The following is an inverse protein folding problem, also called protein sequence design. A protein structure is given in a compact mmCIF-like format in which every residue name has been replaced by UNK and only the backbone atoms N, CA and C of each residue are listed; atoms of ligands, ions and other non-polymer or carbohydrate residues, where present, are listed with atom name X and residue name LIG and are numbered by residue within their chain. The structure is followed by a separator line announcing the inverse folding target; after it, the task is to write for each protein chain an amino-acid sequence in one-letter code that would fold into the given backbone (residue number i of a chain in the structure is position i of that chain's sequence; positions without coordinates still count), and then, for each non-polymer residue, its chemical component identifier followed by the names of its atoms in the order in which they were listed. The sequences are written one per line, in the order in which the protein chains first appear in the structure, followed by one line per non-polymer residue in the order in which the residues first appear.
data_IF_757682092343
#
_entry.id   IF_757682092343
#
_cell.length_a   1.000
_cell.length_b   1.000
_cell.length_c   1.000
_cell.angle_alpha   90.00
_cell.angle_beta   90.00
_cell.angle_gamma   90.00
#
_symmetry.space_group_name_H-M   'P 1'
#
loop_
_entity.id
_entity.type
_entity.pdbx_description
1 polymer ?
#
# COMPACT_ATOMS: atom_id res chain seq x y z
N UNK A 1 62.49 -12.27 82.80
CA UNK A 1 62.69 -10.70 82.07
C UNK A 1 62.07 -10.58 80.94
N UNK A 2 61.70 -9.39 80.79
CA UNK A 2 61.14 -9.53 79.00
C UNK A 2 62.48 -8.97 78.42
N UNK A 3 62.09 -9.02 76.93
CA UNK A 3 62.64 -8.62 75.79
C UNK A 3 61.62 -8.86 74.77
N UNK A 4 60.93 -7.96 74.26
CA UNK A 4 60.36 -7.94 72.93
C UNK A 4 60.86 -7.78 71.95
N UNK A 5 60.91 -8.95 70.76
CA UNK A 5 61.76 -8.75 69.65
C UNK A 5 60.60 -8.53 68.70
N UNK A 6 60.61 -7.29 67.75
CA UNK A 6 59.99 -6.59 66.59
C UNK A 6 59.69 -7.93 65.40
N UNK A 7 58.82 -8.77 64.80
CA UNK A 7 59.10 -8.72 63.27
C UNK A 7 58.32 -7.76 62.14
N UNK A 8 59.39 -7.84 61.56
CA UNK A 8 58.62 -6.84 60.14
C UNK A 8 57.77 -7.66 59.62
N UNK A 9 56.74 -8.42 59.25
CA UNK A 9 56.48 -8.82 57.91
C UNK A 9 55.77 -8.11 57.01
N UNK A 10 56.73 -8.40 55.87
CA UNK A 10 56.66 -7.72 54.61
C UNK A 10 55.33 -8.09 54.10
N UNK A 11 54.00 -7.55 53.73
CA UNK A 11 53.08 -7.87 53.27
C UNK A 11 52.85 -7.59 50.97
N UNK A 12 53.14 -8.83 50.63
CA UNK A 12 53.55 -8.45 49.57
C UNK A 12 52.32 -8.76 48.69
N UNK A 13 51.74 -7.22 48.28
CA UNK A 13 50.26 -7.41 47.74
C UNK A 13 50.30 -7.53 46.42
N UNK A 14 49.73 -9.47 46.02
CA UNK A 14 49.54 -9.53 44.31
C UNK A 14 47.97 -8.63 44.14
N UNK A 15 48.36 -8.18 43.21
CA UNK A 15 47.88 -7.01 42.23
C UNK A 15 46.77 -8.13 41.71
N UNK A 16 45.67 -8.62 41.69
CA UNK A 16 44.98 -9.35 40.49
C UNK A 16 44.42 -8.49 39.71
N UNK A 17 44.79 -7.78 38.49
CA UNK A 17 44.36 -7.28 37.14
C UNK A 17 43.05 -8.44 37.03
N UNK A 18 41.70 -7.93 37.51
CA UNK A 18 40.81 -8.17 36.73
C UNK A 18 40.31 -7.80 35.47
N UNK A 19 41.01 -8.35 34.31
CA UNK A 19 40.14 -8.04 32.88
C UNK A 19 39.03 -8.23 33.16
N UNK A 20 37.61 -7.67 33.28
CA UNK A 20 36.68 -7.59 32.77
C UNK A 20 36.74 -7.19 31.20
N UNK A 21 36.32 -8.55 30.36
CA UNK A 21 36.28 -8.62 29.38
C UNK A 21 35.08 -7.88 29.33
N UNK A 22 34.40 -6.68 28.52
CA UNK A 22 33.11 -6.15 28.19
C UNK A 22 32.85 -7.24 26.78
N UNK A 23 31.44 -7.91 27.19
CA UNK A 23 30.89 -8.57 26.02
C UNK A 23 30.15 -7.02 25.82
N UNK A 24 30.44 -7.16 24.15
CA UNK A 24 29.89 -5.89 23.26
C UNK A 24 28.31 -6.94 22.78
N UNK A 25 27.56 -6.45 23.50
CA UNK A 25 25.86 -6.99 23.05
C UNK A 25 25.89 -6.42 21.67
N UNK A 26 26.16 -7.30 20.93
CA UNK A 26 25.86 -6.92 19.25
C UNK A 26 24.15 -7.33 19.45
N UNK A 27 23.64 -5.97 19.52
CA UNK A 27 22.33 -6.00 18.99
C UNK A 27 22.23 -6.45 17.46
N UNK A 28 21.29 -7.62 17.76
CA UNK A 28 20.44 -8.05 16.17
C UNK A 28 19.84 -7.03 15.91
N UNK A 29 20.19 -6.89 14.31
CA UNK A 29 19.39 -5.78 13.73
C UNK A 29 17.96 -6.15 13.89
N UNK A 30 16.91 -5.63 14.81
CA UNK A 30 15.53 -5.79 14.35
C UNK A 30 15.27 -6.23 13.23
N UNK A 31 14.89 -7.01 12.86
CA UNK A 31 13.67 -7.72 11.76
C UNK A 31 13.16 -7.03 11.01
N UNK A 32 12.42 -5.61 11.68
CA UNK A 32 11.68 -4.85 10.79
C UNK A 32 12.65 -3.26 10.14
N UNK A 33 13.91 -3.55 11.00
CA UNK A 33 14.54 -2.29 10.09
C UNK A 33 15.32 -2.77 9.10
N UNK A 34 15.39 -4.19 8.96
CA UNK A 34 15.98 -4.89 7.56
C UNK A 34 15.03 -4.72 6.41
N UNK A 35 14.10 -5.10 6.18
CA UNK A 35 12.68 -4.85 5.42
C UNK A 35 12.40 -3.45 5.03
N UNK A 36 13.01 -1.94 5.58
CA UNK A 36 12.15 -1.05 4.98
C UNK A 36 12.82 -0.81 3.47
N UNK A 37 11.86 -0.73 2.47
CA UNK A 37 11.76 -0.45 1.46
C UNK A 37 13.36 0.83 1.20
N UNK A 38 14.44 0.93 0.92
CA UNK A 38 15.07 1.65 0.20
C UNK A 38 15.60 2.67 -0.37
N UNK A 39 14.46 1.92 -1.47
CA UNK A 39 13.89 2.59 -3.03
C UNK A 39 12.69 3.18 -2.78
N UNK A 40 12.72 4.58 -3.40
CA UNK A 40 11.23 5.38 -3.90
C UNK A 40 10.30 4.82 -4.79
N UNK A 41 8.99 4.36 -3.87
CA UNK A 41 8.36 3.78 -4.38
C UNK A 41 7.29 4.41 -5.51
N UNK A 42 7.30 3.87 -6.55
CA UNK A 42 6.27 4.97 -7.52
C UNK A 42 5.16 4.25 -7.19
N UNK A 43 3.82 4.70 -7.26
CA UNK A 43 2.64 3.94 -7.10
C UNK A 43 1.73 3.31 -8.31
N UNK A 44 1.94 2.38 -8.41
CA UNK A 44 0.90 1.86 -9.82
C UNK A 44 -0.56 2.21 -9.50
N UNK A 45 -1.42 2.70 -11.05
CA UNK A 45 -2.53 2.92 -11.16
C UNK A 45 -3.08 1.41 -11.03
N UNK A 46 -4.25 1.45 -11.12
CA UNK A 46 -4.91 0.07 -10.90
C UNK A 46 -5.10 -0.70 -12.75
N UNK A 47 -4.99 0.53 -13.69
CA UNK A 47 -4.62 -0.24 -15.13
C UNK A 47 -3.20 -0.54 -15.51
N UNK A 48 -2.16 -0.03 -14.86
CA UNK A 48 -0.45 -0.51 -14.74
C UNK A 48 -0.65 -1.86 -14.20
N UNK A 49 -1.56 -1.86 -12.75
CA UNK A 49 -0.80 -3.09 -12.44
C UNK A 49 -1.97 -4.05 -12.62
N UNK A 50 -2.43 -4.26 -13.36
CA UNK A 50 -3.57 -5.10 -14.48
C UNK A 50 -2.55 -5.67 -15.58
N UNK A 51 -2.28 -4.29 -15.98
CA UNK A 51 -1.58 -4.59 -17.09
C UNK A 51 -0.02 -5.77 -16.68
N UNK A 52 0.63 -4.72 -15.54
CA UNK A 52 1.77 -5.69 -16.08
C UNK A 52 1.81 -7.12 -15.18
N UNK A 53 0.37 -7.57 -14.17
CA UNK A 53 0.47 -9.19 -13.89
C UNK A 53 -0.81 -9.61 -15.08
N UNK A 54 -1.48 -9.25 -15.93
CA UNK A 54 -2.35 -10.01 -16.90
C UNK A 54 -2.10 -11.41 -17.53
N UNK A 55 -0.63 -10.96 -18.42
CA UNK A 55 0.35 -12.23 -18.77
C UNK A 55 0.33 -13.61 -17.38
N UNK A 56 1.04 -13.20 -16.04
CA UNK A 56 1.37 -13.86 -15.16
C UNK A 56 -0.38 -14.73 -14.58
N UNK A 57 -1.19 -13.85 -14.91
CA UNK A 57 -2.51 -14.43 -14.19
C UNK A 57 -3.01 -14.85 -15.61
N UNK A 58 -2.91 -15.17 -16.54
CA UNK A 58 -3.39 -16.11 -17.97
C UNK A 58 -2.38 -17.08 -18.06
N UNK A 59 -1.00 -17.23 -17.98
CA UNK A 59 -0.21 -18.28 -17.71
C UNK A 59 -0.17 -19.30 -16.43
N UNK A 60 -1.06 -19.06 -15.38
CA UNK A 60 -1.34 -19.08 -14.12
C UNK A 60 -2.92 -20.00 -14.36
N UNK A 61 -3.60 -19.22 -15.48
CA UNK A 61 -5.28 -20.09 -15.37
C UNK A 61 -4.75 -21.30 -16.30
N UNK A 62 -4.14 -21.20 -17.46
CA UNK A 62 -3.45 -22.65 -18.33
C UNK A 62 -2.67 -23.33 -17.27
N UNK A 63 -1.83 -22.81 -16.54
CA UNK A 63 -1.25 -24.01 -15.87
C UNK A 63 -1.92 -24.70 -14.64
N UNK A 64 -2.68 -23.80 -13.76
CA UNK A 64 -3.68 -24.30 -12.51
C UNK A 64 -4.65 -24.73 -12.82
N UNK A 65 -5.24 -23.67 -14.09
CA UNK A 65 -7.01 -23.81 -14.28
C UNK A 65 -7.45 -22.71 -12.98
N UNK A 66 -7.11 -21.73 -12.55
CA UNK A 66 -7.75 -20.93 -11.71
C UNK A 66 -7.84 -19.87 -12.77
N UNK A 67 -9.15 -19.22 -12.78
CA UNK A 67 -9.34 -18.13 -13.24
C UNK A 67 -8.65 -16.83 -13.68
N UNK A 68 -8.04 -16.75 -14.55
CA UNK A 68 -7.13 -15.28 -14.72
C UNK A 68 -7.87 -13.94 -13.82
N UNK A 69 -8.90 -13.68 -14.37
CA UNK A 69 -9.98 -12.93 -13.52
C UNK A 69 -10.06 -13.06 -11.47
N UNK A 70 -9.81 -14.13 -11.49
CA UNK A 70 -9.53 -14.66 -9.94
C UNK A 70 -8.38 -14.35 -9.56
N UNK A 71 -7.36 -14.45 -9.71
CA UNK A 71 -5.95 -14.22 -9.45
C UNK A 71 -5.94 -12.42 -9.68
N UNK A 72 -6.23 -12.09 -10.81
CA UNK A 72 -5.69 -10.59 -10.75
C UNK A 72 -7.35 -9.37 -9.80
N UNK A 73 -8.27 -10.04 -9.53
CA UNK A 73 -9.44 -9.51 -8.91
C UNK A 73 -9.21 -9.75 -7.37
N UNK A 74 -7.92 -11.03 -7.09
CA UNK A 74 -8.16 -11.77 -5.57
C UNK A 74 -6.40 -10.17 -5.11
N UNK A 75 -5.64 -10.57 -6.10
CA UNK A 75 -4.09 -9.66 -5.94
C UNK A 75 -4.72 -8.12 -5.50
N UNK A 76 -5.73 -7.53 -6.72
CA UNK A 76 -6.42 -6.03 -6.65
C UNK A 76 -6.98 -6.05 -5.38
N UNK A 77 -7.61 -6.66 -4.62
CA UNK A 77 -8.51 -6.81 -3.16
C UNK A 77 -7.65 -6.86 -2.29
N UNK A 78 -6.42 -7.38 -2.20
CA UNK A 78 -5.67 -8.02 -0.92
C UNK A 78 -4.36 -6.91 -1.31
N UNK A 79 -4.12 -6.47 -2.28
CA UNK A 79 -2.79 -5.48 -2.20
C UNK A 79 -3.19 -3.62 -2.50
N UNK A 80 -4.41 -3.86 -3.12
CA UNK A 80 -4.44 -2.59 -3.31
C UNK A 80 -4.15 -1.72 -4.25
N UNK A 81 -3.61 -3.16 -5.43
CA UNK A 81 -2.84 -2.81 -6.66
C UNK A 81 -1.81 -2.80 -6.85
N UNK A 82 -1.20 -3.89 -5.75
CA UNK A 82 0.22 -3.73 -5.21
C UNK A 82 0.86 -2.53 -4.17
N UNK A 83 0.28 -1.36 -4.05
CA UNK A 83 0.37 -0.16 -3.08
C UNK A 83 0.21 -0.53 -1.85
N UNK A 84 0.01 -1.91 -1.10
CA UNK A 84 0.09 -2.19 0.12
C UNK A 84 1.29 -2.85 0.56
N UNK A 85 1.14 -2.07 1.90
CA UNK A 85 2.74 -2.88 2.84
C UNK A 85 2.74 -4.39 2.51
N UNK A 86 1.98 -5.00 3.08
CA UNK A 86 2.49 -6.48 2.35
C UNK A 86 2.67 -6.52 1.35
N UNK A 87 2.77 -5.72 0.04
CA UNK A 87 2.87 -6.11 -1.09
C UNK A 87 3.87 -5.08 -1.40
N UNK A 88 4.14 -4.40 -0.97
CA UNK A 88 5.54 -3.20 -1.39
C UNK A 88 7.25 -3.80 -0.27
N UNK A 89 6.62 -4.39 0.76
CA UNK A 89 7.77 -4.76 1.60
C UNK A 89 8.31 -6.26 2.25
N UNK A 90 7.10 -7.27 1.64
CA UNK A 90 7.42 -8.67 1.60
C UNK A 90 6.86 -9.39 0.26
N UNK A 91 6.47 -8.24 -1.11
CA UNK A 91 6.68 -9.16 -1.86
C UNK A 91 4.67 -9.85 -1.87
N UNK A 92 3.88 -9.22 -1.33
CA UNK A 92 2.87 -10.46 -0.68
C UNK A 92 1.90 -9.87 -1.03
N UNK A 93 1.53 -10.09 -2.38
CA UNK A 93 -0.14 -9.26 -2.83
C UNK A 93 -1.07 -10.18 -2.59
N UNK A 94 -1.15 -11.10 -1.81
CA UNK A 94 -2.21 -11.89 -1.76
C UNK A 94 -2.60 -11.91 -0.24
N UNK A 95 -1.63 -10.80 0.66
CA UNK A 95 -2.19 -11.08 2.25
C UNK A 95 -1.74 -12.64 3.04
N UNK A 96 -0.85 -13.40 2.30
CA UNK A 96 -0.72 -15.17 2.86
C UNK A 96 -0.15 -15.10 4.52
N UNK A 97 -0.83 -15.56 4.73
CA UNK A 97 -0.82 -15.97 6.22
C UNK A 97 0.14 -16.71 6.56
N UNK A 98 1.62 -16.56 6.85
CA UNK A 98 2.39 -17.86 7.73
C UNK A 98 2.01 -19.25 8.10
N UNK A 99 1.52 -20.31 7.64
CA UNK A 99 1.47 -21.74 7.91
C UNK A 99 2.62 -22.42 8.68
N UNK A 100 2.59 -23.26 9.74
CA UNK A 100 3.46 -24.52 10.14
C UNK A 100 4.52 -24.81 9.66
N UNK A 101 4.33 -25.26 8.33
CA UNK A 101 5.00 -25.62 7.35
C UNK A 101 6.08 -24.26 6.43
N UNK A 102 5.73 -23.24 6.80
CA UNK A 102 6.40 -22.10 5.56
C UNK A 102 7.52 -22.13 6.23
N UNK A 103 8.94 -22.14 5.49
CA UNK A 103 10.30 -22.24 5.95
C UNK A 103 10.91 -20.60 5.20
N UNK A 104 10.16 -19.77 4.52
CA UNK A 104 10.21 -18.69 4.22
C UNK A 104 10.18 -17.23 4.83
N UNK A 105 10.88 -16.32 4.41
CA UNK A 105 10.82 -14.50 5.23
C UNK A 105 9.69 -14.88 5.61
N UNK A 106 9.38 -13.70 6.98
CA UNK A 106 8.53 -13.45 7.66
C UNK A 106 8.40 -12.34 8.19
N UNK A 107 6.95 -11.80 7.91
CA UNK A 107 7.04 -10.55 8.63
C UNK A 107 5.37 -10.49 9.55
N UNK A 108 6.04 -9.67 10.75
CA UNK A 108 4.53 -9.21 11.22
C UNK A 108 3.55 -8.21 11.56
N UNK A 109 2.40 -8.02 10.89
CA UNK A 109 1.79 -7.03 10.49
C UNK A 109 0.44 -7.11 11.46
N UNK A 110 -0.34 -6.36 11.82
CA UNK A 110 -1.66 -6.06 12.50
C UNK A 110 -2.56 -6.49 11.46
N UNK A 111 -3.32 -7.81 11.50
CA UNK A 111 -4.59 -8.01 10.66
C UNK A 111 -5.69 -7.83 11.69
N UNK A 112 -6.05 -9.03 11.54
CA UNK A 112 -7.24 -10.44 12.57
C UNK A 112 -6.50 -10.05 14.16
N UNK A 113 -5.17 -10.18 14.03
CA UNK A 113 -4.57 -10.28 15.05
C UNK A 113 -3.20 -9.11 15.09
N UNK A 114 -3.26 -8.13 16.22
CA UNK A 114 -2.12 -7.81 16.24
C UNK A 114 -0.34 -8.18 15.63
N UNK A 115 -0.16 -9.63 15.89
CA UNK A 115 1.22 -10.32 15.60
C UNK A 115 0.76 -11.02 14.57
N UNK A 116 -0.18 -10.96 13.60
CA UNK A 116 -0.16 -12.47 12.42
C UNK A 116 1.33 -11.84 11.66
N UNK A 117 1.76 -13.29 11.61
CA UNK A 117 2.54 -13.73 10.63
C UNK A 117 2.31 -13.72 9.15
N UNK A 118 3.17 -12.92 8.43
CA UNK A 118 3.04 -12.99 6.74
C UNK A 118 4.26 -13.70 6.12
N UNK A 119 3.98 -13.73 4.98
CA UNK A 119 4.99 -14.74 4.07
C UNK A 119 5.40 -13.36 3.72
N UNK A 120 7.14 -13.54 3.28
CA UNK A 120 8.25 -12.71 2.50
C UNK A 120 8.57 -13.31 1.22
N UNK A 121 8.12 -12.84 -0.13
CA UNK A 121 8.68 -13.29 -1.07
C UNK A 121 10.04 -12.68 -1.70
N UNK A 122 10.87 -12.89 -2.16
CA UNK A 122 11.83 -12.85 -3.04
C UNK A 122 11.73 -12.04 -4.23
N UNK A 123 9.99 -12.04 -4.84
CA UNK A 123 9.96 -10.95 -6.15
C UNK A 123 8.34 -11.23 -5.61
N UNK A 124 7.71 -10.20 -6.49
CA UNK A 124 5.96 -10.25 -6.76
C UNK A 124 5.51 -11.72 -7.19
N UNK A 125 6.28 -12.07 -8.29
CA UNK A 125 6.07 -13.38 -9.09
C UNK A 125 5.91 -14.61 -8.03
N UNK A 126 6.58 -14.70 -7.25
CA UNK A 126 6.98 -15.91 -6.11
C UNK A 126 5.71 -16.14 -5.43
N UNK A 127 4.77 -14.51 -5.12
CA UNK A 127 3.89 -14.18 -4.35
C UNK A 127 2.81 -15.10 -5.17
N UNK A 128 2.41 -14.48 -6.57
CA UNK A 128 1.32 -15.25 -7.37
C UNK A 128 1.91 -16.64 -7.67
N UNK A 129 2.52 -17.24 -7.66
CA UNK A 129 3.10 -18.44 -7.82
C UNK A 129 2.58 -19.04 -6.58
N UNK A 130 2.78 -18.68 -5.21
CA UNK A 130 2.54 -19.33 -3.85
C UNK A 130 1.25 -19.44 -3.89
N UNK A 131 0.24 -18.43 -4.45
CA UNK A 131 -0.97 -18.27 -4.25
C UNK A 131 -1.55 -19.32 -4.79
N UNK A 132 -1.27 -19.48 -6.06
CA UNK A 132 -1.59 -20.57 -6.88
C UNK A 132 -1.91 -21.74 -6.61
N UNK A 133 0.03 -22.40 -5.90
CA UNK A 133 0.05 -23.58 -5.30
C UNK A 133 -0.79 -23.71 -3.86
N UNK A 134 -1.11 -22.31 -3.24
CA UNK A 134 -1.80 -22.37 -2.09
C UNK A 134 -3.54 -22.56 -2.20
N UNK A 135 -4.10 -22.33 -3.46
CA UNK A 135 -5.25 -22.81 -3.86
C UNK A 135 -5.69 -24.22 -4.09
N UNK A 136 -4.39 -24.24 -5.29
CA UNK A 136 -4.17 -26.24 -5.82
C UNK A 136 -3.89 -27.25 -4.77
N UNK A 137 -3.21 -27.02 -3.40
CA UNK A 137 -2.86 -27.76 -3.00
C UNK A 137 -3.58 -27.83 -1.29
N UNK A 138 -4.63 -26.82 -1.37
CA UNK A 138 -5.35 -26.88 -0.19
C UNK A 138 -6.37 -27.19 -0.54
N UNK A 139 -7.01 -28.53 0.03
CA UNK A 139 -8.02 -29.61 -0.10
C UNK A 139 -9.36 -28.90 0.13
N UNK A 140 -9.15 -28.06 1.13
CA UNK A 140 -11.08 -27.29 1.45
C UNK A 140 -11.07 -26.15 -0.47
N UNK A 141 -10.41 -26.40 -1.24
CA UNK A 141 -10.37 -25.56 -2.35
C UNK A 141 -10.85 -26.72 -3.48
N UNK A 142 -10.40 -27.93 -3.47
CA UNK A 142 -10.67 -28.77 -4.76
C UNK A 142 -11.87 -28.93 -5.19
N UNK A 143 -12.73 -28.23 -4.26
CA UNK A 143 -14.71 -28.70 -5.32
C UNK A 143 -14.66 -27.49 -6.35
N UNK A 144 -13.46 -25.93 -6.13
CA UNK A 144 -13.54 -25.11 -7.02
C UNK A 144 -12.93 -25.38 -9.07
N UNK A 145 -12.03 -26.64 -8.60
CA UNK A 145 -11.16 -26.88 -9.89
C UNK A 145 -12.61 -27.84 -10.52
N UNK A 146 -13.81 -27.46 -9.94
CA UNK A 146 -15.04 -28.35 -11.21
C UNK A 146 -15.81 -27.68 -11.31
N UNK A 147 -15.61 -26.14 -11.56
CA UNK A 147 -16.12 -24.86 -12.38
C UNK A 147 -15.60 -24.70 -13.45
N UNK A 148 -15.88 -24.47 -14.53
CA UNK A 148 -15.30 -23.73 -15.52
C UNK A 148 -14.16 -22.75 -15.11
N UNK A 149 -13.62 -22.57 -16.10
CA UNK A 149 -12.08 -21.03 -15.61
C UNK A 149 -12.77 -19.75 -16.09
N UNK A 150 -14.11 -19.86 -16.74
CA UNK A 150 -14.80 -18.50 -17.25
C UNK A 150 -16.20 -18.33 -16.15
N UNK A 151 -16.30 -19.40 -15.34
CA UNK A 151 -17.09 -18.88 -14.18
C UNK A 151 -17.02 -18.46 -12.71
N UNK A 152 -16.09 -17.39 -13.38
CA UNK A 152 -15.15 -16.47 -11.74
C UNK A 152 -16.83 -15.85 -11.00
N UNK A 153 -17.90 -16.20 -11.45
CA UNK A 153 -19.27 -15.98 -10.26
C UNK A 153 -19.32 -16.73 -9.27
N UNK A 154 -19.13 -18.70 -9.67
CA UNK A 154 -19.14 -19.43 -9.15
C UNK A 154 -17.79 -19.31 -8.18
N UNK A 155 -16.37 -19.42 -8.70
CA UNK A 155 -15.14 -19.14 -8.07
C UNK A 155 -14.99 -18.18 -6.86
N UNK A 156 -15.45 -17.37 -7.22
CA UNK A 156 -15.68 -15.84 -5.85
C UNK A 156 -16.89 -16.47 -4.77
N UNK A 157 -17.43 -17.14 -5.00
CA UNK A 157 -18.91 -17.68 -4.28
C UNK A 157 -17.90 -18.87 -3.55
N UNK A 158 -17.37 -19.91 -4.41
CA UNK A 158 -16.38 -20.67 -3.71
C UNK A 158 -15.77 -20.81 -2.93
N UNK A 159 -14.88 -19.52 -3.01
CA UNK A 159 -13.56 -19.32 -2.60
C UNK A 159 -14.17 -18.96 -1.01
N UNK A 160 -15.17 -17.99 -0.90
CA UNK A 160 -15.58 -17.40 0.02
C UNK A 160 -16.25 -18.60 1.01
N UNK A 161 -17.45 -19.82 0.42
CA UNK A 161 -17.38 -20.18 0.95
C UNK A 161 -16.03 -21.63 1.48
N UNK A 162 -14.89 -21.71 0.91
CA UNK A 162 -13.69 -22.28 1.20
C UNK A 162 -13.10 -21.36 2.21
N UNK A 163 -13.81 -20.37 2.63
CA UNK A 163 -13.02 -19.51 4.16
C UNK A 163 -11.89 -19.15 3.57
N UNK A 164 -11.48 -18.31 2.14
CA UNK A 164 -10.33 -17.60 1.98
C UNK A 164 -10.36 -16.42 2.50
N UNK A 165 -11.12 -16.05 2.81
CA UNK A 165 -11.51 -14.50 4.16
C UNK A 165 -12.73 -14.77 4.61
N UNK A 166 -12.29 -13.88 6.05
CA UNK A 166 -13.02 -13.83 6.89
C UNK A 166 -14.18 -12.92 6.40
N UNK A 167 -14.35 -12.17 5.56
CA UNK A 167 -15.45 -10.96 5.24
C UNK A 167 -16.56 -11.55 4.90
N UNK A 168 -17.67 -11.25 4.91
CA UNK A 168 -19.29 -11.66 4.95
C UNK A 168 -19.53 -11.77 3.15
N UNK A 169 -19.03 -10.59 2.73
CA UNK A 169 -19.24 -9.82 1.64
C UNK A 169 -17.90 -10.10 0.60
N UNK A 170 -16.79 -10.81 0.65
CA UNK A 170 -15.69 -11.12 0.18
C UNK A 170 -16.00 -11.49 -1.40
N UNK A 171 -17.20 -12.41 -1.38
CA UNK A 171 -16.95 -13.15 -2.69
C UNK A 171 -18.06 -11.54 -3.89
N UNK A 172 -18.92 -10.91 -3.19
CA UNK A 172 -19.20 -9.98 -4.11
C UNK A 172 -18.85 -8.85 -4.16
N UNK A 173 -17.37 -8.37 -3.15
CA UNK A 173 -16.12 -7.46 -3.28
C UNK A 173 -15.81 -7.82 -4.93
N UNK A 174 -15.15 -9.29 -4.58
CA UNK A 174 -14.64 -9.89 -5.66
C UNK A 174 -15.22 -9.84 -6.86
N UNK A 175 -16.58 -10.53 -6.72
CA UNK A 175 -17.23 -9.74 -8.50
C UNK A 175 -16.99 -8.77 -8.76
N UNK A 176 -17.23 -7.82 -8.15
CA UNK A 176 -17.59 -6.08 -8.29
C UNK A 176 -16.11 -5.61 -8.97
N UNK A 177 -14.92 -6.22 -8.48
CA UNK A 177 -13.21 -5.89 -9.05
C UNK A 177 -13.67 -6.23 -10.78
N UNK A 178 -13.71 -7.86 -10.24
CA UNK A 178 -13.77 -8.13 -12.01
C UNK A 178 -14.84 -7.66 -13.00
N UNK A 179 -15.77 -7.55 -12.45
CA UNK A 179 -16.55 -6.91 -13.49
C UNK A 179 -16.36 -4.82 -13.47
N UNK A 180 -15.93 -4.51 -12.42
CA UNK A 180 -15.32 -3.00 -12.94
C UNK A 180 -14.44 -3.18 -13.78
N UNK A 181 -13.32 -3.53 -13.86
CA UNK A 181 -12.09 -4.02 -14.38
C UNK A 181 -12.38 -4.83 -15.94
N UNK A 182 -13.41 -5.45 -16.31
CA UNK A 182 -13.81 -6.36 -17.38
C UNK A 182 -12.77 -7.53 -16.89
N UNK A 183 -12.19 -7.69 -15.77
CA UNK A 183 -11.13 -8.61 -15.65
C UNK A 183 -11.18 -10.24 -16.36
N UNK A 184 -12.91 -10.42 -16.54
CA UNK A 184 -13.24 -11.87 -17.40
C UNK A 184 -13.24 -11.89 -18.60
N UNK A 185 -12.45 -10.85 -19.41
CA UNK A 185 -12.51 -10.98 -20.92
C UNK A 185 -10.93 -11.79 -20.77
N UNK A 186 -10.07 -11.80 -19.66
CA UNK A 186 -8.82 -12.51 -19.68
C UNK A 186 -8.78 -14.09 -19.45
N UNK A 187 -10.08 -14.64 -19.30
CA UNK A 187 -10.39 -15.84 -18.78
C UNK A 187 -10.66 -16.98 -20.22
N UNK A 188 -11.32 -15.85 -21.21
CA UNK A 188 -11.71 -16.44 -22.33
C UNK A 188 -10.22 -16.98 -23.16
N UNK A 189 -10.41 -17.30 -24.69
CA UNK A 189 -9.38 -17.51 -25.54
C UNK A 189 -9.03 -16.22 -25.88
N UNK A 190 -7.84 -16.20 -26.17
CA UNK A 190 -7.13 -15.22 -27.08
C UNK A 190 -7.14 -13.79 -25.74
N UNK A 191 -7.55 -14.67 -24.82
CA UNK A 191 -7.67 -13.33 -23.42
C UNK A 191 -6.99 -11.94 -23.13
N UNK A 192 -5.35 -12.19 -23.22
CA UNK A 192 -4.34 -11.35 -23.31
C UNK A 192 -4.60 -10.04 -24.78
N UNK A 193 -4.67 -10.78 -25.70
CA UNK A 193 -5.14 -9.46 -26.96
C UNK A 193 -6.56 -8.54 -26.71
N UNK A 194 -7.30 -9.55 -26.59
CA UNK A 194 -8.84 -9.03 -26.34
C UNK A 194 -9.13 -7.94 -25.10
N UNK A 195 -8.31 -8.31 -24.15
CA UNK A 195 -7.92 -7.45 -23.10
C UNK A 195 -7.08 -5.92 -23.44
N UNK A 196 -6.34 -6.40 -24.04
CA UNK A 196 -5.32 -4.87 -24.73
C UNK A 196 -6.09 -4.14 -25.28
N UNK A 197 -7.06 -5.40 -26.49
CA UNK A 197 -7.93 -4.60 -27.21
C UNK A 197 -9.29 -3.68 -26.42
N UNK A 198 -9.61 -4.24 -25.69
CA UNK A 198 -10.81 -3.72 -24.46
C UNK A 198 -10.20 -2.38 -23.62
N UNK A 199 -8.35 -2.32 -23.33
CA UNK A 199 -7.83 -1.31 -22.91
C UNK A 199 -7.41 0.01 -23.72
N UNK A 200 -7.37 -0.02 -24.93
CA UNK A 200 -6.93 0.54 -25.73
C UNK A 200 -7.92 1.57 -26.24
N UNK A 201 -9.90 0.60 -26.74
CA UNK A 201 -10.67 0.99 -27.32
C UNK A 201 -11.76 1.88 -26.15
N UNK A 202 -11.38 1.08 -25.13
CA UNK A 202 -12.52 1.35 -24.37
C UNK A 202 -12.30 2.01 -23.42
N UNK A 203 -11.18 1.98 -22.99
CA UNK A 203 -10.74 2.64 -21.81
C UNK A 203 -9.89 4.20 -22.34
N UNK A 204 -9.25 4.25 -23.65
CA UNK A 204 -8.54 5.04 -24.46
C UNK A 204 -6.74 4.73 -23.61
N UNK A 205 -6.65 3.91 -22.99
CA UNK A 205 -5.10 3.58 -22.64
C UNK A 205 -4.45 3.52 -23.89
N UNK A 206 -3.07 4.38 -24.08
CA UNK A 206 -1.63 3.99 -24.93
C UNK A 206 -1.20 2.70 -24.13
N UNK A 207 -1.30 1.63 -24.37
CA UNK A 207 -0.45 0.41 -24.41
C UNK A 207 0.78 0.69 -24.40
N UNK A 208 1.51 1.25 -25.39
CA UNK A 208 2.92 1.91 -24.99
C UNK A 208 3.36 2.72 -24.12
N UNK A 209 2.12 3.59 -23.95
CA UNK A 209 3.48 4.26 -22.55
C UNK A 209 3.57 3.08 -21.23
N UNK A 210 2.09 2.04 -21.28
CA UNK A 210 2.11 1.44 -20.03
C UNK A 210 3.15 0.18 -19.89
N UNK A 211 3.77 0.20 -21.31
CA UNK A 211 4.46 -1.09 -21.78
C UNK A 211 5.99 -0.13 -21.42
N UNK A 212 5.96 0.98 -21.52
CA UNK A 212 7.71 1.86 -21.85
C UNK A 212 7.50 2.05 -19.78
N UNK A 213 6.33 2.29 -19.32
CA UNK A 213 6.62 2.43 -17.55
C UNK A 213 7.04 0.89 -17.11
N UNK A 214 6.47 0.29 -17.54
CA UNK A 214 6.83 -1.74 -17.03
C UNK A 214 8.05 -1.68 -17.10
N UNK A 215 9.03 -1.51 -18.28
CA UNK A 215 10.26 -1.66 -18.96
C UNK A 215 11.00 -0.62 -18.29
N UNK A 216 10.48 0.34 -17.65
CA UNK A 216 11.43 1.71 -17.00
C UNK A 216 11.56 0.87 -15.62
N UNK A 217 10.48 0.36 -14.96
CA UNK A 217 11.10 -0.17 -13.93
C UNK A 217 11.83 -1.27 -13.67
N UNK A 218 12.03 -2.61 -14.50
CA UNK A 218 12.76 -3.62 -15.37
C UNK A 218 14.15 -2.88 -15.41
N UNK A 219 14.33 -1.75 -15.36
CA UNK A 219 15.75 -1.51 -16.17
C UNK A 219 16.44 -0.50 -15.10
N UNK A 220 15.56 -0.16 -14.17
CA UNK A 220 16.11 0.53 -12.91
C UNK A 220 16.76 0.20 -11.85
N UNK A 221 16.85 -1.25 -12.22
CA UNK A 221 17.67 -2.39 -11.38
C UNK A 221 19.51 -2.04 -12.54
N UNK A 222 19.22 -1.54 -13.57
CA UNK A 222 20.74 -1.17 -14.39
C UNK A 222 20.85 -0.06 -14.15
N UNK A 223 20.20 1.25 -13.99
CA UNK A 223 20.47 2.82 -13.71
C UNK A 223 21.13 3.02 -12.33
N UNK A 224 21.78 2.82 -11.98
CA UNK A 224 22.36 3.90 -10.40
C UNK A 224 23.34 4.68 -10.62
N UNK A 225 23.23 5.24 -12.08
CA UNK A 225 24.40 6.54 -12.39
C UNK A 225 23.57 7.61 -13.11
N UNK A 226 22.40 7.70 -12.96
CA UNK A 226 21.85 9.22 -13.74
C UNK A 226 21.07 10.01 -12.92
N UNK A 227 21.13 11.00 -12.00
CA UNK A 227 20.49 12.58 -12.30
C UNK A 227 19.07 12.67 -11.78
N UNK A 228 18.58 13.13 -10.65
CA UNK A 228 17.52 13.50 -10.33
C UNK A 228 16.43 13.63 -11.40
N UNK A 229 15.31 13.55 -11.85
CA UNK A 229 14.01 13.94 -12.66
C UNK A 229 12.76 14.91 -11.42
N UNK A 230 12.27 15.65 -11.71
CA UNK A 230 11.09 16.62 -10.59
C UNK A 230 10.20 15.35 -10.34
N UNK A 231 10.00 15.27 -9.25
CA UNK A 231 8.57 14.47 -8.65
C UNK A 231 7.22 15.22 -8.93
N UNK A 232 6.45 13.78 -9.03
CA UNK A 232 5.01 14.39 -9.41
C UNK A 232 4.56 13.87 -7.29
N UNK A 233 2.93 14.60 -7.74
CA UNK A 233 2.45 15.12 -6.23
C UNK A 233 2.07 13.65 -5.85
N UNK A 234 1.81 12.45 -6.58
CA UNK A 234 1.61 10.71 -6.14
C UNK A 234 2.72 10.08 -4.91
N UNK A 235 4.15 10.95 -5.61
CA UNK A 235 5.53 10.32 -4.96
C UNK A 235 5.54 10.97 -3.83
N UNK A 236 5.07 12.20 -3.39
CA UNK A 236 4.84 12.74 -2.03
C UNK A 236 4.04 12.16 -1.32
N UNK A 237 2.88 11.51 -1.75
CA UNK A 237 2.40 10.97 -0.49
C UNK A 237 2.52 9.28 -0.01
N UNK A 238 3.69 8.82 -1.06
CA UNK A 238 3.94 7.35 -1.19
C UNK A 238 5.38 7.54 0.11
N UNK A 239 5.56 8.88 0.40
CA UNK A 239 7.20 8.80 1.50
C UNK A 239 6.79 9.40 2.73
N UNK A 240 5.22 9.99 3.17
CA UNK A 240 4.79 10.19 3.96
C UNK A 240 4.36 8.87 5.15
N UNK A 241 4.66 8.22 4.76
CA UNK A 241 4.28 6.41 5.98
C UNK A 241 2.80 6.68 6.08
N UNK A 242 1.90 7.27 5.28
CA UNK A 242 0.98 7.71 5.35
C UNK A 242 0.54 6.90 3.53
N UNK A 243 0.01 5.65 3.94
CA UNK A 243 -1.31 5.12 2.89
C UNK A 243 -2.36 5.34 2.71
N UNK A 244 -2.66 6.46 1.69
CA UNK A 244 -4.30 6.85 1.67
C UNK A 244 -5.24 5.57 1.09
N UNK A 245 -4.22 4.05 0.78
CA UNK A 245 -5.03 3.07 0.66
C UNK A 245 -5.78 2.45 1.86
N UNK A 246 -5.00 2.35 3.13
CA UNK A 246 -5.03 2.18 4.60
C UNK A 246 -6.14 2.97 5.40
N UNK A 247 -7.26 3.81 4.46
CA UNK A 247 -7.84 4.72 4.72
C UNK A 247 -9.28 3.77 4.16
N UNK A 248 -10.26 3.40 5.43
CA UNK A 248 -11.11 2.43 5.52
C UNK A 248 -11.81 3.01 4.25
N UNK A 249 -12.14 2.23 2.87
CA UNK A 249 -13.14 2.33 2.12
C UNK A 249 -14.37 2.46 2.80
N UNK A 250 -15.71 2.92 2.88
CA UNK A 250 -17.12 3.12 3.29
C UNK A 250 -17.95 2.51 2.93
N UNK A 251 -17.55 2.85 1.52
CA UNK A 251 -18.43 2.57 0.23
C UNK A 251 -17.84 2.48 -0.98
N UNK A 252 -18.31 0.97 -1.30
CA UNK A 252 -17.70 0.33 -3.00
C UNK A 252 -18.64 1.12 -3.08
N UNK A 253 -17.98 2.31 -4.61
CA UNK A 253 -19.08 2.67 -5.62
C UNK A 253 -20.35 3.49 -5.58
N UNK A 254 -19.88 4.68 -5.26
CA UNK A 254 -21.06 5.60 -4.91
C UNK A 254 -21.03 6.13 -6.16
N UNK A 255 -21.43 6.46 -6.79
CA UNK A 255 -22.01 6.70 -8.65
C UNK A 255 -20.21 6.52 -9.07
N UNK A 256 -19.65 5.29 -8.88
CA UNK A 256 -18.77 5.13 -10.08
C UNK A 256 -17.59 5.40 -8.67
N UNK A 257 -17.49 5.99 -7.81
CA UNK A 257 -16.15 6.64 -7.13
C UNK A 257 -16.04 5.50 -5.69
N UNK A 258 -15.20 5.33 -5.15
CA UNK A 258 -14.79 4.91 -4.11
C UNK A 258 -14.81 5.63 -2.85
N UNK A 259 -15.60 5.53 -1.79
CA UNK A 259 -15.42 6.75 -0.78
C UNK A 259 -14.46 6.17 0.60
N UNK A 260 -13.22 7.20 0.64
CA UNK A 260 -13.01 7.04 1.72
C UNK A 260 -12.73 7.80 2.90
N UNK A 261 -12.37 7.19 4.17
CA UNK A 261 -12.08 7.76 5.49
C UNK A 261 -11.22 7.89 5.59
N UNK A 262 -10.85 9.13 5.94
CA UNK A 262 -9.68 9.71 6.93
C UNK A 262 -10.37 10.89 7.88
N UNK A 263 -9.35 10.89 9.06
CA UNK A 263 -9.65 12.15 9.92
C UNK A 263 -11.11 12.21 10.40
N UNK A 264 -12.05 10.96 10.37
CA UNK A 264 -12.91 11.08 10.58
C UNK A 264 -14.24 11.93 9.28
N UNK A 265 -13.18 11.79 8.33
CA UNK A 265 -13.91 12.69 7.03
C UNK A 265 -13.70 11.97 6.13
N UNK A 266 -15.05 12.00 4.68
CA UNK A 266 -14.95 10.99 3.82
C UNK A 266 -14.16 11.64 2.91
N UNK A 267 -14.19 10.89 1.80
CA UNK A 267 -13.22 11.72 0.22
C UNK A 267 -13.30 10.83 -0.59
N UNK A 268 -13.03 11.17 -1.81
CA UNK A 268 -12.57 10.50 -3.46
C UNK A 268 -11.70 10.84 -3.96
N UNK A 269 -11.19 9.77 -4.70
CA UNK A 269 -10.16 10.40 -5.80
C UNK A 269 -10.68 10.82 -6.94
N UNK A 270 -10.50 11.98 -7.54
CA UNK A 270 -11.05 12.95 -8.72
C UNK A 270 -10.44 12.09 -9.74
N UNK A 271 -11.24 11.80 -10.99
CA UNK A 271 -11.20 11.51 -12.46
C UNK A 271 -10.91 12.48 -13.14
N UNK A 272 -10.08 12.20 -14.36
CA UNK A 272 -10.27 13.17 -15.28
C UNK A 272 -11.25 13.56 -15.57
N UNK A 273 -11.10 15.04 -16.46
CA UNK A 273 -12.55 15.43 -16.63
C UNK A 273 -13.37 15.61 -15.49
N UNK A 274 -13.32 15.45 -14.19
CA UNK A 274 -14.20 15.65 -12.95
C UNK A 274 -13.97 17.23 -12.85
N UNK A 275 -14.90 17.69 -12.08
CA UNK A 275 -15.74 19.05 -11.32
C UNK A 275 -15.69 19.32 -9.76
N UNK A 276 -15.81 20.72 -9.78
CA UNK A 276 -16.36 20.65 -8.43
C UNK A 276 -18.16 20.54 -8.60
N UNK A 277 -18.33 21.23 -9.97
CA UNK A 277 -19.85 21.10 -10.44
C UNK A 277 -20.17 20.25 -10.51
N UNK A 278 -19.18 18.93 -11.25
CA UNK A 278 -20.03 17.87 -11.57
C UNK A 278 -19.72 16.86 -10.56
N UNK A 279 -19.04 16.79 -9.79
CA UNK A 279 -18.96 16.40 -8.58
C UNK A 279 -20.21 16.71 -7.31
N UNK A 280 -20.07 18.10 -7.07
CA UNK A 280 -21.32 18.33 -6.64
C UNK A 280 -22.65 18.03 -6.92
N UNK A 281 -23.13 18.03 -8.29
CA UNK A 281 -24.40 17.27 -8.86
C UNK A 281 -24.22 15.92 -8.58
N UNK A 282 -23.15 15.11 -8.65
CA UNK A 282 -23.03 13.94 -8.25
C UNK A 282 -23.37 13.13 -6.62
N UNK A 283 -22.71 13.77 -5.88
CA UNK A 283 -22.98 13.81 -4.20
C UNK A 283 -23.93 14.62 -3.83
N UNK A 284 -24.55 15.31 -4.43
CA UNK A 284 -26.20 16.54 -3.98
C UNK A 284 -25.54 17.05 -2.81
N UNK A 285 -24.10 17.64 -3.14
CA UNK A 285 -23.35 18.92 -2.25
C UNK A 285 -23.06 20.21 -3.16
N UNK A 286 -22.96 21.50 -2.92
CA UNK A 286 -22.65 22.48 -3.77
C UNK A 286 -21.91 22.60 -3.43
N UNK A 287 -21.22 23.43 -5.28
CA UNK A 287 -19.65 22.92 -5.54
C UNK A 287 -19.29 24.43 -4.51
N UNK A 288 -19.57 25.44 -4.14
CA UNK A 288 -18.95 25.94 -3.00
C UNK A 288 -18.81 25.18 -2.10
N UNK A 289 -19.47 24.27 -1.25
CA UNK A 289 -19.26 23.63 -0.14
C UNK A 289 -17.97 22.70 -0.09
N UNK A 290 -18.08 22.39 -1.47
CA UNK A 290 -17.28 21.31 -2.08
C UNK A 290 -16.30 21.68 -2.18
N UNK A 291 -15.83 23.05 -2.68
CA UNK A 291 -14.07 24.00 -2.41
C UNK A 291 -14.29 24.27 -1.31
N UNK A 292 -15.22 24.70 0.11
CA UNK A 292 -14.59 25.01 0.95
C UNK A 292 -13.99 23.80 2.21
N UNK A 293 -15.12 22.77 1.66
CA UNK A 293 -14.52 21.43 2.26
C UNK A 293 -12.74 20.93 1.81
N UNK A 294 -12.38 21.15 1.13
CA UNK A 294 -11.49 21.13 0.21
C UNK A 294 -9.79 22.14 0.43
N UNK A 295 -10.54 23.02 1.17
CA UNK A 295 -9.75 24.58 1.38
C UNK A 295 -9.53 25.37 0.11
N UNK A 296 -10.27 25.05 -0.39
CA UNK A 296 -9.61 25.84 -1.87
C UNK A 296 -10.75 27.46 -2.18
N UNK A 297 -9.74 28.45 -2.95
CA UNK A 297 -10.51 29.24 -2.78
C UNK A 297 -10.29 29.78 -4.52
N UNK A 298 -11.51 30.74 -5.36
CA UNK A 298 -11.72 30.51 -6.99
C UNK A 298 -12.03 29.74 -7.34
N UNK A 299 -11.52 29.60 -8.38
CA UNK A 299 -12.11 28.41 -9.63
C UNK A 299 -11.03 27.31 -9.59
N UNK A 300 -10.21 26.96 -8.88
CA UNK A 300 -9.64 26.36 -8.92
C UNK A 300 -10.50 24.87 -8.86
N UNK A 301 -10.03 24.04 -10.05
CA UNK A 301 -10.91 22.98 -9.85
C UNK A 301 -10.26 21.32 -9.67
N UNK A 302 -10.27 20.19 -9.33
CA UNK A 302 -9.26 19.25 -9.10
C UNK A 302 -8.85 18.30 -10.14
N UNK A 303 -7.57 18.19 -10.47
CA UNK A 303 -6.61 17.40 -11.20
C UNK A 303 -7.09 15.66 -10.94
N UNK A 304 -6.80 14.88 -12.16
CA UNK A 304 -6.83 13.58 -11.83
C UNK A 304 -5.71 13.50 -10.70
N UNK A 305 -6.51 12.30 -9.78
CA UNK A 305 -5.45 11.74 -8.63
C UNK A 305 -5.67 12.36 -7.73
N UNK A 306 -6.20 13.73 -7.67
CA UNK A 306 -6.34 14.58 -6.21
C UNK A 306 -7.64 14.07 -5.28
N UNK A 307 -6.86 13.90 -3.92
CA UNK A 307 -8.14 14.06 -2.73
C UNK A 307 -9.31 15.25 -2.61
N UNK A 308 -10.48 14.52 -2.89
CA UNK A 308 -11.36 15.51 -2.78
C UNK A 308 -12.44 14.93 -1.64
N UNK A 309 -12.37 15.98 -0.93
CA UNK A 309 -12.87 15.52 0.86
C UNK A 309 -14.67 16.22 0.16
N UNK A 310 -15.88 15.30 0.02
CA UNK A 310 -16.77 15.43 0.37
C UNK A 310 -17.26 15.40 1.68
N UNK A 311 -16.62 15.47 2.79
CA UNK A 311 -17.33 16.03 4.02
C UNK A 311 -16.22 17.32 4.41
N UNK A 312 -16.71 17.66 6.03
CA UNK A 312 -15.69 18.75 6.31
C UNK A 312 -14.39 18.26 7.25
N UNK A 313 -13.45 18.47 6.96
CA UNK A 313 -11.86 17.98 7.31
C UNK A 313 -11.85 18.23 8.96
N UNK A 314 -11.29 17.68 9.42
CA UNK A 314 -11.10 18.17 10.86
C UNK A 314 -10.22 19.35 11.05
N UNK A 315 -9.91 19.41 12.22
CA UNK A 315 -9.14 20.72 12.77
C UNK A 315 -8.08 20.34 13.47
N UNK A 316 -7.71 18.96 13.69
CA UNK A 316 -6.45 18.42 14.01
C UNK A 316 -6.29 16.78 13.87
N UNK A 317 -5.03 16.29 13.67
CA UNK A 317 -5.03 15.00 13.86
C UNK A 317 -5.03 13.67 14.45
N UNK A 318 -6.13 12.79 14.48
CA UNK A 318 -6.91 12.06 15.59
C UNK A 318 -5.92 10.83 16.28
N UNK A 319 -5.29 10.65 14.72
CA UNK A 319 -4.05 9.29 14.65
C UNK A 319 -2.94 9.62 16.00
N UNK A 320 -1.92 8.44 15.78
CA UNK A 320 -0.80 8.54 16.90
C UNK A 320 0.49 8.86 16.07
N UNK A 321 0.39 9.74 15.46
CA UNK A 321 1.48 10.77 14.53
C UNK A 321 1.21 12.04 14.63
N UNK A 322 1.98 12.38 15.66
CA UNK A 322 2.22 13.49 16.42
C UNK A 322 2.71 15.00 15.46
N UNK A 323 3.79 14.23 14.35
CA UNK A 323 4.43 15.09 13.94
C UNK A 323 5.02 14.23 11.91
N UNK A 324 4.64 15.18 10.96
CA UNK A 324 4.93 14.76 9.82
C UNK A 324 6.73 15.06 9.06
N UNK A 325 6.88 14.90 8.46
CA UNK A 325 8.40 14.97 8.61
C UNK A 325 8.19 15.38 6.83
N UNK A 326 8.38 16.65 6.03
CA UNK A 326 8.16 17.28 4.68
C UNK A 326 8.96 16.49 3.76
N UNK A 327 8.78 16.06 2.63
CA UNK A 327 9.32 15.32 1.80
C UNK A 327 9.70 16.27 0.71
N UNK A 328 10.30 16.29 -0.36
CA UNK A 328 10.48 17.22 -1.37
C UNK A 328 9.52 16.80 -2.56
N UNK A 329 8.60 18.54 -2.93
CA UNK A 329 7.67 19.04 -3.55
C UNK A 329 6.21 18.87 -2.73
N UNK A 330 6.40 18.84 -1.00
CA UNK A 330 5.23 19.03 -0.63
C UNK A 330 5.11 20.88 -0.24
N UNK A 331 3.61 20.87 -0.12
CA UNK A 331 3.19 22.13 0.62
C UNK A 331 2.26 21.83 1.95
N UNK A 332 1.88 22.96 2.56
CA UNK A 332 1.04 22.74 3.74
C UNK A 332 -0.83 22.13 2.96
N UNK A 333 -1.08 22.76 2.05
CA UNK A 333 -2.06 22.43 1.09
C UNK A 333 -1.99 20.55 0.98
N UNK A 334 -1.15 19.98 0.70
CA UNK A 334 -0.89 18.73 0.57
C UNK A 334 -1.07 17.56 1.79
N UNK A 335 -0.16 18.36 2.32
CA UNK A 335 -0.32 17.53 4.52
C UNK A 335 -1.71 17.75 4.68
N UNK A 336 -2.50 18.58 4.32
CA UNK A 336 -3.81 18.97 4.83
C UNK A 336 -4.54 17.78 4.77
N UNK A 337 -4.30 17.62 3.02
CA UNK A 337 -5.43 17.24 2.37
C UNK A 337 -5.23 15.38 2.70
N UNK A 338 -3.70 14.81 2.59
CA UNK A 338 -3.20 14.01 3.24
C UNK A 338 -3.73 13.44 4.78
N UNK A 339 -3.84 14.28 5.39
CA UNK A 339 -3.72 13.82 7.00
C UNK A 339 -5.84 13.81 7.21
N UNK A 340 -6.09 14.59 6.40
CA UNK A 340 -7.61 15.17 6.58
C UNK A 340 -7.85 16.66 7.88
N UNK A 341 -7.32 17.35 7.54
CA UNK A 341 -7.17 18.25 8.47
C UNK A 341 -7.35 20.12 8.05
N UNK A 342 -8.05 20.66 8.42
CA UNK A 342 -8.23 22.06 7.47
C UNK A 342 -7.09 22.55 7.52
N UNK A 343 -6.41 23.17 6.14
CA UNK A 343 -5.92 23.74 6.11
C UNK A 343 -5.01 25.11 7.25
N UNK A 344 -6.64 25.83 7.24
CA UNK A 344 -5.68 27.04 8.45
C UNK A 344 -5.57 26.84 9.58
N UNK A 345 -6.77 25.92 10.43
CA UNK A 345 -5.94 24.93 11.66
C UNK A 345 -4.42 24.72 11.35
N UNK A 346 -4.05 23.92 10.59
CA UNK A 346 -3.24 23.52 10.47
C UNK A 346 -1.71 24.31 9.93
N UNK A 347 -2.08 25.79 9.28
CA UNK A 347 -1.38 26.84 9.37
C UNK A 347 -0.98 27.56 10.85
N UNK A 348 -2.22 27.66 11.56
CA UNK A 348 -2.37 28.52 12.67
C UNK A 348 -1.37 27.19 13.66
N UNK A 349 -1.41 25.94 13.78
CA UNK A 349 -0.73 25.03 14.45
C UNK A 349 0.77 25.08 14.52
N UNK A 350 1.57 25.01 13.34
CA UNK A 350 2.64 25.34 12.49
C UNK A 350 3.48 26.49 12.85
N UNK A 351 2.58 27.97 12.94
CA UNK A 351 3.12 29.09 12.46
C UNK A 351 3.83 29.19 11.06
N UNK A 352 3.27 27.89 10.23
CA UNK A 352 3.61 28.40 8.57
C UNK A 352 2.48 28.64 7.58
N UNK A 353 2.93 29.62 6.83
CA UNK A 353 1.58 30.57 5.86
C UNK A 353 1.43 29.27 5.20
N UNK A 354 0.10 29.03 4.32
CA UNK A 354 -0.43 27.65 3.34
C UNK A 354 0.51 28.32 2.29
N UNK A 355 0.89 29.27 1.73
CA UNK A 355 1.74 30.02 0.66
C UNK A 355 3.23 29.56 0.85
N UNK A 356 3.68 29.28 1.84
CA UNK A 356 4.86 29.39 2.50
C UNK A 356 5.62 27.78 1.61
N UNK A 357 6.65 28.11 1.47
CA UNK A 357 7.51 26.71 0.64
C UNK A 357 8.15 26.35 1.90
N UNK A 358 7.75 24.91 1.99
CA UNK A 358 8.21 23.77 3.17
C UNK A 358 9.42 23.44 2.82
N UNK A 359 10.68 23.15 3.24
CA UNK A 359 11.48 22.49 3.77
C UNK A 359 12.12 20.93 3.54
N UNK A 360 12.26 20.03 2.45
CA UNK A 360 12.44 18.72 2.86
C UNK A 360 13.41 18.45 4.29
N UNK A 361 12.66 17.42 4.74
CA UNK A 361 13.05 16.83 6.13
C UNK A 361 12.45 18.07 7.20
N UNK A 362 11.46 19.18 7.05
CA UNK A 362 10.97 20.14 8.18
C UNK A 362 10.09 19.26 8.63
N UNK A 363 9.65 19.62 9.71
CA UNK A 363 8.64 19.02 10.90
C UNK A 363 6.94 19.59 11.02
N UNK A 364 6.53 18.94 10.37
CA UNK A 364 4.80 19.79 10.77
C UNK A 364 3.95 19.05 11.71
N UNK A 365 4.15 19.94 12.99
CA UNK A 365 3.11 19.20 14.01
C UNK A 365 1.45 19.22 13.56
N UNK A 366 0.89 18.07 13.46
CA UNK A 366 -0.45 17.32 13.17
C UNK A 366 -1.25 17.85 14.35
N UNK A 367 -0.87 17.64 15.71
CA UNK A 367 -1.77 17.49 16.88
C UNK A 367 -1.61 18.63 18.14
#
# INVERSE_FOLDING_TARGET
MRFVGRLLTAIFTLGLLSITASMAQVNEPDADQALAPTEEWVRMTPEEYIYRWRTTAVEHMEHYGIPASITLGQAILESGYGNGYLARVANNHFCIKCKKSWTGGRITHADDNPDDCFRVYDSPEASFRDHADFLNEGTRYDFLFAYDTDDYKNWAKGLKQAGYATAHDYDQRLINIIERYSLHILDGKDGIARYDEYMARELGIDLQVLAGEAAAEESVAEIEERGVAPRDIATAYADSGIDPNNFRVTMNSHHGYNVYLTNGAHYIVAKAGDSFASLGALFDIAPATLRKFNDLKGDVEPAAGDIVYIERKASRWNGDAVYHTVVAGENLYLISQLYGIRLQPLSKLNRVRASETLIPGQTIKLR
#
